data_IF_039070494113
#
_entry.id   IF_039070494113
#
_cell.length_a   1.000
_cell.length_b   1.000
_cell.length_c   1.000
_cell.angle_alpha   90.00
_cell.angle_beta   90.00
_cell.angle_gamma   90.00
#
_symmetry.space_group_name_H-M   'P 1'
#
loop_
_entity.id
_entity.type
_entity.pdbx_description
1 polymer ?
#
# COMPACT_ATOMS: atom_id res chain seq x y z
N UNK A 1 7.57 -5.85 26.55
CA UNK A 1 6.70 -4.56 27.07
C UNK A 1 5.17 -4.84 26.27
N UNK A 2 4.33 -4.59 27.57
CA UNK A 2 3.50 -5.73 27.11
C UNK A 2 1.97 -3.97 26.89
N UNK A 3 1.52 -4.09 26.54
CA UNK A 3 -0.11 -3.54 26.15
C UNK A 3 -1.10 -3.70 26.90
N UNK A 4 -1.38 -3.59 28.16
CA UNK A 4 -2.71 -4.29 28.94
C UNK A 4 -3.33 -3.05 29.70
N UNK A 5 -4.54 -3.22 29.72
CA UNK A 5 -5.54 -2.60 30.64
C UNK A 5 -5.13 -2.72 32.46
N UNK A 6 -4.32 -4.02 32.87
CA UNK A 6 -4.03 -3.97 34.28
C UNK A 6 -3.08 -3.17 34.49
N UNK A 7 -3.31 -1.55 34.62
CA UNK A 7 -2.34 -0.79 35.20
C UNK A 7 -2.37 -0.24 36.42
N UNK A 8 -1.01 -0.14 36.80
CA UNK A 8 -0.91 0.07 38.64
C UNK A 8 -1.99 1.69 38.88
N UNK A 9 -1.74 2.46 37.81
CA UNK A 9 -3.06 3.74 37.53
C UNK A 9 -4.47 3.13 37.43
N UNK A 10 -5.04 3.21 38.26
CA UNK A 10 -6.90 2.60 38.25
C UNK A 10 -7.64 3.76 37.39
N UNK A 11 -7.04 5.03 37.19
CA UNK A 11 -7.77 5.77 36.36
C UNK A 11 -7.61 5.52 34.66
N UNK A 12 -6.20 5.04 34.03
CA UNK A 12 -5.63 5.16 32.82
C UNK A 12 -6.72 4.13 32.73
N UNK A 13 -7.33 3.63 30.92
CA UNK A 13 -7.83 3.25 30.22
C UNK A 13 -6.90 1.89 29.79
N UNK A 14 -5.65 2.10 29.73
CA UNK A 14 -4.64 1.28 29.48
C UNK A 14 -2.74 1.70 29.85
N UNK A 15 -2.45 1.05 29.61
CA UNK A 15 -0.59 1.08 29.65
C UNK A 15 -0.07 0.32 29.11
N UNK A 16 1.68 0.98 29.05
CA UNK A 16 2.51 -0.13 28.32
C UNK A 16 3.02 -0.56 29.44
N UNK A 17 3.67 -1.71 29.78
CA UNK A 17 5.10 -1.90 31.09
C UNK A 17 5.57 -2.15 30.75
N UNK A 18 6.65 -1.82 30.81
CA UNK A 18 8.19 -1.84 30.89
C UNK A 18 8.69 -3.17 31.68
N UNK A 19 8.32 -3.24 32.78
CA UNK A 19 8.78 -3.91 33.98
C UNK A 19 7.92 -4.17 35.24
N UNK A 20 8.13 -3.89 36.46
CA UNK A 20 7.33 -4.29 37.59
C UNK A 20 7.86 -2.69 38.61
N UNK A 21 6.66 -2.37 38.33
CA UNK A 21 6.59 -0.26 38.82
C UNK A 21 7.09 0.18 37.44
N UNK A 22 6.97 0.06 36.30
CA UNK A 22 7.86 0.81 35.16
C UNK A 22 6.68 0.55 34.13
N UNK A 23 5.80 1.57 34.11
CA UNK A 23 4.61 1.44 32.87
C UNK A 23 4.06 2.98 32.83
N UNK A 24 3.80 3.27 31.68
CA UNK A 24 3.45 4.49 30.54
C UNK A 24 1.55 4.23 30.65
N UNK A 25 1.07 5.30 30.84
CA UNK A 25 -0.10 5.54 30.93
C UNK A 25 -0.97 5.78 29.82
N UNK A 26 -1.79 5.45 29.35
CA UNK A 26 -2.35 5.38 28.06
C UNK A 26 -3.97 6.14 27.75
N UNK A 27 -3.78 7.36 27.22
CA UNK A 27 -5.30 7.71 27.21
C UNK A 27 -5.83 7.77 26.37
N UNK A 28 -7.40 7.59 25.86
CA UNK A 28 -8.44 7.66 24.62
C UNK A 28 -8.30 9.13 24.00
N UNK A 29 -8.30 9.34 23.07
CA UNK A 29 -8.61 10.67 22.57
C UNK A 29 -10.17 10.70 22.50
N UNK A 30 -10.91 11.93 22.05
CA UNK A 30 -12.14 12.39 22.27
C UNK A 30 -12.99 11.59 21.18
N UNK A 31 -12.44 10.67 20.74
CA UNK A 31 -13.52 10.17 19.58
C UNK A 31 -13.53 8.51 20.34
N UNK A 32 -12.42 7.88 21.52
CA UNK A 32 -12.48 6.75 21.85
C UNK A 32 -11.17 6.29 21.27
N UNK A 33 -9.79 6.96 20.36
CA UNK A 33 -9.27 6.34 19.94
C UNK A 33 -7.91 5.94 20.66
N UNK A 34 -7.55 5.08 20.64
CA UNK A 34 -5.84 4.86 21.64
C UNK A 34 -4.91 4.36 20.76
N UNK A 35 -3.74 5.66 20.79
CA UNK A 35 -2.57 5.76 20.10
C UNK A 35 -1.59 5.54 21.13
N UNK A 36 -0.59 4.98 20.53
CA UNK A 36 0.28 3.94 21.14
C UNK A 36 1.64 4.53 20.68
N UNK A 37 2.30 5.26 21.08
CA UNK A 37 3.43 5.59 20.10
C UNK A 37 4.52 5.43 21.27
N UNK A 38 4.67 3.93 22.08
CA UNK A 38 5.99 3.53 22.42
C UNK A 38 6.04 2.52 22.31
N UNK A 39 7.34 1.89 22.45
CA UNK A 39 7.71 0.75 22.12
C UNK A 39 7.07 -0.60 22.65
N UNK A 40 6.10 -1.42 21.84
CA UNK A 40 5.58 -2.52 22.28
C UNK A 40 5.72 -3.79 21.56
N UNK A 41 6.05 -4.70 22.57
CA UNK A 41 6.60 -5.99 21.83
C UNK A 41 5.23 -7.12 21.99
N UNK A 42 4.18 -6.68 22.34
CA UNK A 42 2.85 -7.66 22.76
C UNK A 42 1.78 -6.85 22.80
N UNK A 43 0.65 -7.56 22.28
CA UNK A 43 -0.89 -6.59 23.04
C UNK A 43 -1.27 -8.06 23.68
N UNK A 44 -1.45 -7.61 25.51
CA UNK A 44 -2.12 -8.11 25.70
C UNK A 44 -3.92 -8.00 25.89
N UNK A 45 -4.30 -6.86 26.40
CA UNK A 45 -5.52 -6.61 25.88
C UNK A 45 -5.57 -5.05 25.56
N UNK A 46 -7.09 -4.67 25.53
CA UNK A 46 -7.27 -3.37 24.62
C UNK A 46 -8.39 -2.82 26.04
N UNK A 47 -8.98 -1.96 25.72
CA UNK A 47 -9.58 -1.02 26.73
C UNK A 47 -11.16 -1.14 25.86
N UNK A 48 -12.20 -1.33 26.73
CA UNK A 48 -13.53 -1.92 25.87
C UNK A 48 -14.04 -1.01 25.35
N UNK A 49 -13.67 0.25 25.96
CA UNK A 49 -14.48 1.71 25.47
C UNK A 49 -13.96 1.83 24.46
N UNK A 50 -12.34 1.36 24.10
CA UNK A 50 -12.00 1.97 22.90
C UNK A 50 -12.43 1.83 21.57
N UNK A 51 -12.56 2.95 20.20
CA UNK A 51 -12.74 2.86 18.85
C UNK A 51 -12.19 2.36 18.15
N UNK A 52 -11.02 2.55 18.39
CA UNK A 52 -10.17 2.45 17.01
C UNK A 52 -8.70 2.39 18.20
N UNK A 53 -7.63 1.25 17.31
CA UNK A 53 -6.16 1.25 17.60
C UNK A 53 -5.17 1.33 16.69
N UNK A 54 -4.18 2.30 17.20
CA UNK A 54 -3.12 2.52 16.03
C UNK A 54 -1.98 2.42 16.81
N UNK A 55 -0.82 1.53 16.40
CA UNK A 55 0.07 1.06 17.27
C UNK A 55 1.35 1.89 16.05
N UNK A 56 2.16 2.81 16.56
CA UNK A 56 3.22 3.43 15.50
C UNK A 56 4.81 2.69 16.05
N UNK A 57 4.95 2.28 16.65
CA UNK A 57 5.88 1.33 16.93
C UNK A 57 6.23 0.52 15.93
N UNK A 58 7.43 -0.21 15.68
CA UNK A 58 7.97 -0.84 14.66
C UNK A 58 8.12 -2.17 15.82
N UNK A 59 8.19 -2.71 16.83
CA UNK A 59 8.62 -3.61 17.86
C UNK A 59 7.48 -4.62 17.92
N UNK A 60 6.21 -4.33 17.71
CA UNK A 60 5.11 -5.73 17.85
C UNK A 60 5.36 -6.55 17.45
N UNK A 61 5.40 -7.78 18.19
CA UNK A 61 6.03 -9.39 17.61
C UNK A 61 4.76 -9.91 17.87
N UNK A 62 4.04 -9.89 18.77
CA UNK A 62 2.65 -10.74 19.56
C UNK A 62 1.24 -10.14 19.55
N UNK A 63 0.05 -10.53 19.83
CA UNK A 63 -0.91 -10.23 20.26
C UNK A 63 -1.41 -11.45 20.67
N UNK A 64 -2.09 -10.70 21.83
CA UNK A 64 -2.86 -12.11 22.58
C UNK A 64 -3.69 -12.80 21.72
N UNK A 65 -3.96 -14.35 21.30
CA UNK A 65 -4.57 -14.87 20.56
C UNK A 65 -6.65 -14.43 20.98
N UNK A 66 -6.83 -14.55 22.35
CA UNK A 66 -8.23 -14.60 22.37
C UNK A 66 -8.65 -12.78 22.58
N UNK A 67 -7.73 -11.82 22.14
CA UNK A 67 -8.07 -10.08 22.03
C UNK A 67 -9.55 -10.10 21.57
N UNK A 68 -9.95 -10.50 21.08
CA UNK A 68 -11.71 -10.39 20.36
C UNK A 68 -12.24 -10.59 21.95
N UNK A 69 -12.00 -11.84 22.30
CA UNK A 69 -13.47 -12.81 23.57
C UNK A 69 -12.89 -11.83 25.08
N UNK A 70 -11.62 -11.55 24.99
CA UNK A 70 -11.41 -10.73 26.15
C UNK A 70 -11.90 -9.08 26.08
N UNK A 71 -12.38 -8.61 24.79
CA UNK A 71 -12.68 -7.22 25.13
C UNK A 71 -14.45 -7.45 25.44
N UNK A 72 -15.07 -8.61 24.61
CA UNK A 72 -16.02 -9.30 24.86
C UNK A 72 -17.54 -8.78 23.90
N UNK A 73 -18.59 -8.52 24.11
CA UNK A 73 -19.71 -8.55 23.13
C UNK A 73 -20.15 -6.87 22.93
N UNK A 74 -19.87 -6.40 24.21
CA UNK A 74 -19.99 -4.68 23.84
C UNK A 74 -18.85 -3.38 23.07
N UNK A 75 -17.72 -4.61 22.67
CA UNK A 75 -16.77 -3.72 22.53
C UNK A 75 -17.24 -3.02 21.29
N UNK A 76 -16.59 -1.93 21.20
CA UNK A 76 -17.17 -0.61 20.21
C UNK A 76 -15.81 -0.68 19.10
N UNK A 77 -14.46 -1.56 19.45
CA UNK A 77 -13.49 -1.39 18.60
C UNK A 77 -13.80 -1.51 16.91
N UNK A 78 -13.87 -0.48 16.18
CA UNK A 78 -14.05 -0.41 14.79
C UNK A 78 -12.92 -0.75 13.79
N UNK A 79 -11.93 0.31 14.24
CA UNK A 79 -10.64 -0.21 13.59
C UNK A 79 -9.10 -0.32 14.33
N UNK A 80 -8.41 -0.89 13.61
CA UNK A 80 -7.15 -1.62 14.08
C UNK A 80 -6.23 -1.49 13.26
N UNK A 81 -4.85 -0.54 13.46
CA UNK A 81 -3.93 -0.40 12.23
C UNK A 81 -2.57 -0.60 13.43
N UNK A 82 -2.03 -1.69 12.94
CA UNK A 82 -0.80 -2.62 13.03
C UNK A 82 0.34 -2.82 12.15
N UNK A 83 0.27 -1.34 11.50
CA UNK A 83 1.32 -1.62 10.58
C UNK A 83 2.59 -1.75 10.48
N UNK A 84 3.94 -2.17 9.70
CA UNK A 84 4.71 -1.79 9.83
C UNK A 84 5.67 -2.36 11.17
N UNK A 85 4.84 -3.29 11.37
CA UNK A 85 5.62 -4.09 12.91
C UNK A 85 6.94 -5.41 12.57
N UNK A 86 6.29 -6.21 13.35
CA UNK A 86 6.84 -7.47 13.40
C UNK A 86 6.02 -8.54 13.55
N UNK A 87 5.03 -9.04 13.55
CA UNK A 87 3.59 -9.14 13.18
C UNK A 87 3.92 -11.12 12.29
N UNK A 88 4.18 -11.98 12.86
CA UNK A 88 4.63 -13.08 12.18
C UNK A 88 3.10 -13.99 12.29
N UNK A 89 3.43 -15.23 12.15
CA UNK A 89 2.62 -16.57 11.92
C UNK A 89 1.66 -16.94 12.80
N UNK A 90 1.73 -16.36 14.42
CA UNK A 90 0.73 -15.92 15.27
C UNK A 90 -0.37 -15.36 15.10
N UNK A 91 -0.25 -14.61 14.38
CA UNK A 91 -1.83 -13.97 13.71
C UNK A 91 -3.08 -14.86 13.54
N UNK A 92 -1.95 -15.70 12.72
CA UNK A 92 -2.94 -16.84 11.98
C UNK A 92 -4.07 -17.19 13.61
N UNK A 93 -3.87 -17.20 14.78
CA UNK A 93 -4.24 -17.93 15.76
C UNK A 93 -5.39 -16.54 16.49
N UNK A 94 -5.40 -15.52 15.85
CA UNK A 94 -5.93 -14.45 16.42
C UNK A 94 -7.56 -14.17 16.68
N UNK A 95 -8.22 -14.18 17.36
CA UNK A 95 -9.28 -14.12 17.40
C UNK A 95 -9.80 -12.57 17.58
N UNK A 96 -10.12 -11.99 16.42
CA UNK A 96 -10.37 -10.26 16.23
C UNK A 96 -11.32 -10.24 16.76
N UNK A 97 -12.03 -8.77 17.32
CA UNK A 97 -13.31 -8.89 17.79
C UNK A 97 -14.69 -8.56 16.72
N UNK A 98 -15.42 -8.81 16.86
CA UNK A 98 -16.87 -9.04 16.23
C UNK A 98 -17.10 -7.51 15.67
N UNK A 99 -16.91 -7.01 16.54
CA UNK A 99 -17.13 -5.61 16.23
C UNK A 99 -16.46 -5.14 14.94
N UNK A 100 -15.22 -5.17 14.76
CA UNK A 100 -14.37 -4.82 14.07
C UNK A 100 -14.39 -4.32 12.31
N UNK A 101 -14.28 -3.55 11.93
CA UNK A 101 -14.71 -3.07 10.34
C UNK A 101 -13.42 -2.91 9.77
N UNK A 102 -12.58 -2.28 9.85
CA UNK A 102 -11.29 -2.17 9.60
C UNK A 102 -10.12 -2.71 10.11
N UNK A 103 -9.46 -3.54 9.67
CA UNK A 103 -7.92 -4.45 10.12
C UNK A 103 -6.72 -3.95 8.88
N UNK A 104 -5.77 -3.33 9.66
CA UNK A 104 -4.44 -2.97 8.41
C UNK A 104 -2.92 -3.75 9.70
N UNK A 105 -2.93 -4.60 8.33
CA UNK A 105 -1.98 -5.43 8.52
C UNK A 105 -0.50 -5.18 8.18
N UNK A 106 -0.49 -4.53 7.10
CA UNK A 106 0.26 -4.13 6.18
C UNK A 106 1.72 -3.41 6.66
N UNK A 107 2.47 -4.56 5.87
CA UNK A 107 4.29 -4.28 6.52
C UNK A 107 4.81 -5.29 7.46
N UNK A 108 3.91 -6.47 7.53
CA UNK A 108 4.45 -7.50 9.01
C UNK A 108 5.60 -8.62 8.36
N UNK A 109 5.34 -9.51 9.31
CA UNK A 109 6.57 -10.53 8.39
C UNK A 109 5.37 -11.95 8.53
N UNK A 110 4.20 -11.59 7.97
CA UNK A 110 3.31 -12.78 7.28
C UNK A 110 3.86 -13.89 5.87
N UNK A 111 4.44 -14.97 6.72
CA UNK A 111 4.68 -15.69 4.96
C UNK A 111 3.27 -16.65 4.55
N UNK A 112 2.64 -17.04 5.46
CA UNK A 112 1.35 -17.89 5.15
C UNK A 112 0.12 -17.43 5.90
N UNK A 113 -1.12 -17.72 5.36
CA UNK A 113 -2.50 -17.74 5.84
C UNK A 113 -2.85 -18.99 5.66
N UNK A 114 -3.67 -19.66 6.92
CA UNK A 114 -4.19 -21.07 7.06
C UNK A 114 -5.17 -20.71 7.27
N UNK A 115 -6.33 -21.68 7.47
CA UNK A 115 -7.46 -22.15 7.97
C UNK A 115 -7.93 -21.60 9.24
N UNK A 116 -6.84 -21.17 9.83
CA UNK A 116 -7.10 -20.34 11.75
C UNK A 116 -7.68 -19.33 11.57
N UNK A 117 -6.91 -18.55 10.10
CA UNK A 117 -6.66 -16.92 9.92
C UNK A 117 -7.96 -16.76 10.24
N UNK A 118 -8.90 -16.38 10.95
CA UNK A 118 -10.19 -15.62 11.23
C UNK A 118 -10.51 -14.29 10.67
N UNK A 119 -11.61 -13.86 9.58
CA UNK A 119 -11.79 -12.70 9.40
C UNK A 119 -13.16 -12.37 10.09
N UNK A 120 -13.66 -11.45 10.84
CA UNK A 120 -14.68 -11.43 11.32
C UNK A 120 -15.71 -10.70 10.61
N UNK A 121 -17.07 -11.34 11.10
CA UNK A 121 -18.04 -10.82 10.11
C UNK A 121 -18.50 -9.75 9.66
N UNK A 122 -18.35 -8.73 10.92
CA UNK A 122 -18.42 -7.13 9.90
C UNK A 122 -16.96 -6.42 9.53
N UNK A 123 -16.00 -7.45 9.26
CA UNK A 123 -15.03 -6.97 8.60
C UNK A 123 -15.45 -6.08 6.66
N UNK A 124 -15.22 -5.07 6.53
CA UNK A 124 -15.22 -4.32 5.19
C UNK A 124 -13.66 -4.07 4.36
N UNK A 125 -12.71 -3.84 5.32
CA UNK A 125 -11.44 -3.75 4.69
C UNK A 125 -10.42 -4.82 5.68
N UNK A 126 -9.92 -5.71 4.97
CA UNK A 126 -8.94 -6.05 5.35
C UNK A 126 -7.44 -5.50 4.28
N UNK A 127 -6.28 -5.12 4.72
CA UNK A 127 -4.96 -4.71 4.63
C UNK A 127 -4.02 -5.83 4.93
N UNK A 128 -3.34 -6.34 4.23
CA UNK A 128 -1.95 -7.27 4.39
C UNK A 128 -0.88 -7.18 2.99
N UNK A 129 -0.81 -6.18 2.55
CA UNK A 129 0.01 -5.66 1.65
C UNK A 129 1.15 -5.15 2.74
N UNK A 130 2.44 -5.42 1.73
CA UNK A 130 3.59 -5.66 2.21
C UNK A 130 4.31 -6.17 3.28
N UNK A 131 3.54 -7.52 3.17
CA UNK A 131 4.05 -8.78 3.73
C UNK A 131 5.32 -9.86 3.16
N UNK A 132 5.20 -10.82 3.13
CA UNK A 132 5.89 -12.13 2.89
C UNK A 132 4.91 -13.56 2.35
N UNK A 133 4.05 -12.99 1.68
CA UNK A 133 3.03 -13.82 1.82
C UNK A 133 3.04 -14.81 0.56
N UNK A 134 3.06 -16.52 0.73
CA UNK A 134 3.77 -17.05 -0.20
C UNK A 134 2.58 -18.36 -0.40
N UNK A 135 1.69 -18.30 0.50
CA UNK A 135 0.88 -19.12 0.65
C UNK A 135 -0.58 -18.58 1.60
N UNK A 136 -1.62 -18.84 0.48
CA UNK A 136 -3.10 -18.47 1.30
C UNK A 136 -3.62 -20.16 1.07
N UNK A 137 -4.10 -20.82 2.15
CA UNK A 137 -4.55 -21.77 2.15
C UNK A 137 -5.99 -22.26 2.92
N UNK A 138 -6.72 -22.60 3.06
CA UNK A 138 -8.20 -22.37 3.47
C UNK A 138 -8.54 -20.95 4.13
N UNK A 139 -8.42 -19.76 3.81
CA UNK A 139 -8.66 -18.78 3.87
C UNK A 139 -10.27 -18.46 3.63
N UNK A 140 -11.20 -18.10 4.82
CA UNK A 140 -12.60 -18.06 4.51
C UNK A 140 -12.57 -16.61 4.15
N UNK A 141 -13.33 -16.23 2.84
CA UNK A 141 -13.56 -15.04 2.58
C UNK A 141 -15.07 -14.41 3.28
N UNK A 142 -15.86 -13.54 3.97
CA UNK A 142 -16.89 -13.49 3.93
C UNK A 142 -17.51 -12.64 3.33
N UNK A 143 -19.14 -12.80 3.61
CA UNK A 143 -19.64 -11.91 2.43
C UNK A 143 -19.75 -10.14 2.74
N UNK A 144 -18.97 -10.16 4.11
CA UNK A 144 -18.92 -8.59 4.21
C UNK A 144 -17.76 -8.12 3.87
N UNK A 145 -17.00 -8.19 3.39
CA UNK A 145 -15.34 -7.92 3.21
C UNK A 145 -15.98 -7.16 1.74
N UNK A 146 -15.95 -6.19 1.60
CA UNK A 146 -15.35 -5.12 0.57
C UNK A 146 -13.99 -4.96 -0.07
N UNK A 147 -12.75 -4.75 0.84
CA UNK A 147 -11.92 -4.45 0.27
C UNK A 147 -10.34 -5.63 0.70
N UNK A 148 -9.83 -6.41 -0.07
CA UNK A 148 -8.76 -7.04 0.31
C UNK A 148 -7.30 -6.25 -0.15
N UNK A 149 -6.40 -6.25 0.38
CA UNK A 149 -5.24 -5.56 0.00
C UNK A 149 -4.08 -6.56 0.17
N UNK A 150 -3.57 -6.78 -1.11
CA UNK A 150 -2.15 -7.97 -1.19
C UNK A 150 -1.24 -7.53 -1.70
N UNK A 151 -0.68 -6.49 -1.98
CA UNK A 151 0.21 -5.88 -2.78
C UNK A 151 1.35 -5.85 -2.07
N UNK A 152 2.40 -6.41 -3.19
CA UNK A 152 3.33 -6.62 -2.46
C UNK A 152 3.43 -7.85 -1.91
N UNK A 153 3.45 -8.98 -2.19
CA UNK A 153 3.57 -10.10 -1.78
C UNK A 153 3.74 -11.17 -3.08
N UNK A 154 3.86 -12.38 -2.76
CA UNK A 154 4.51 -13.00 -3.79
C UNK A 154 3.77 -14.91 -3.54
N UNK A 155 2.36 -14.67 -3.61
CA UNK A 155 1.16 -15.57 -3.52
C UNK A 155 0.91 -16.60 -4.70
N UNK A 156 1.67 -17.87 -4.59
CA UNK A 156 1.56 -18.99 -5.09
C UNK A 156 0.93 -20.22 -5.42
N UNK A 157 0.35 -20.01 -3.72
CA UNK A 157 -0.59 -20.84 -3.07
C UNK A 157 -1.64 -20.23 -2.89
N UNK A 158 -3.30 -20.26 -3.21
CA UNK A 158 -4.23 -19.25 -3.57
C UNK A 158 -5.53 -20.50 -3.23
N UNK A 159 -5.74 -21.31 -2.08
CA UNK A 159 -6.39 -22.16 -2.17
C UNK A 159 -7.89 -21.72 -1.05
N UNK A 160 -9.07 -21.50 -1.59
CA UNK A 160 -10.19 -20.92 -0.49
C UNK A 160 -11.52 -22.31 -1.07
N UNK A 161 -12.37 -21.96 -0.34
CA UNK A 161 -13.66 -22.40 -0.61
C UNK A 161 -14.63 -22.19 -1.52
N UNK A 162 -15.36 -23.06 -1.98
CA UNK A 162 -16.38 -22.34 -2.92
C UNK A 162 -17.54 -20.82 -2.60
N UNK A 163 -17.50 -20.95 -1.19
CA UNK A 163 -18.24 -19.48 -0.76
C UNK A 163 -17.33 -18.45 -0.96
N UNK A 164 -16.04 -18.83 -0.69
CA UNK A 164 -14.89 -17.40 -0.80
C UNK A 164 -14.48 -17.39 -1.98
N UNK A 165 -14.57 -18.52 -2.94
CA UNK A 165 -14.87 -17.94 -4.29
C UNK A 165 -15.82 -17.38 -4.70
N UNK A 166 -16.84 -17.16 -4.72
CA UNK A 166 -18.13 -16.64 -5.02
C UNK A 166 -17.87 -15.09 -4.32
N UNK A 167 -17.27 -15.11 -3.34
CA UNK A 167 -17.54 -13.67 -2.32
C UNK A 167 -16.28 -12.92 -2.90
N UNK A 168 -15.21 -13.82 -4.10
CA UNK A 168 -14.23 -12.61 -5.24
C UNK A 168 -15.03 -11.76 -5.47
N UNK A 169 -16.44 -12.27 -6.37
CA UNK A 169 -17.09 -11.29 -7.09
C UNK A 169 -17.25 -9.94 -6.76
N UNK A 170 -17.96 -9.82 -5.27
CA UNK A 170 -17.97 -8.67 -4.85
C UNK A 170 -16.73 -7.65 -3.77
N UNK A 171 -15.88 -8.38 -3.59
CA UNK A 171 -14.44 -8.33 -2.75
C UNK A 171 -13.45 -7.25 -4.00
N UNK A 172 -13.21 -5.88 -3.69
CA UNK A 172 -12.19 -5.57 -4.39
C UNK A 172 -10.83 -5.90 -3.83
N UNK A 173 -10.42 -7.15 -5.14
CA UNK A 173 -8.83 -7.55 -4.28
C UNK A 173 -7.88 -6.83 -5.25
N UNK A 174 -6.98 -5.93 -4.25
CA UNK A 174 -5.92 -5.35 -4.72
C UNK A 174 -4.88 -5.91 -5.28
N UNK A 175 -3.71 -6.15 -6.11
CA UNK A 175 -2.56 -6.48 -5.95
C UNK A 175 -1.65 -6.07 -7.15
N UNK A 176 -0.52 -5.94 -6.84
CA UNK A 176 0.67 -5.77 -8.14
C UNK A 176 0.99 -6.67 -8.84
N UNK A 177 0.97 -8.12 -8.68
CA UNK A 177 0.76 -9.28 -9.89
C UNK A 177 -0.22 -10.29 -9.86
N UNK A 178 -0.90 -11.14 -10.88
CA UNK A 178 -1.16 -12.25 -10.92
C UNK A 178 -1.42 -12.66 -9.83
N UNK A 179 -2.36 -13.73 -8.97
CA UNK A 179 -2.06 -14.54 -8.38
C UNK A 179 -2.24 -15.89 -9.40
N UNK A 180 -1.02 -16.61 -9.34
CA UNK A 180 -1.20 -17.98 -10.03
C UNK A 180 -0.83 -18.96 -8.93
N UNK A 181 -2.34 -19.83 -8.69
CA UNK A 181 -2.57 -21.32 -7.78
C UNK A 181 -1.69 -21.94 -8.64
N UNK A 182 -0.51 -22.23 -8.47
CA UNK A 182 0.46 -23.51 -9.37
C UNK A 182 0.40 -24.84 -8.54
N UNK A 183 -0.21 -24.41 -7.53
CA UNK A 183 -0.16 -26.01 -6.22
C UNK A 183 -1.95 -26.34 -6.20
N UNK A 184 -2.47 -26.43 -7.45
CA UNK A 184 -3.93 -26.68 -7.29
C UNK A 184 -4.30 -28.26 -6.97
N UNK A 185 -5.02 -28.72 -5.89
CA UNK A 185 -5.41 -29.87 -5.63
C UNK A 185 -6.96 -30.28 -5.72
N UNK A 186 -7.97 -28.67 -6.14
CA UNK A 186 -9.05 -28.68 -6.31
C UNK A 186 -9.27 -28.05 -7.59
N UNK A 187 -10.68 -27.57 -8.53
CA UNK A 187 -10.46 -26.96 -9.16
C UNK A 187 -10.04 -25.85 -9.26
N UNK A 188 -8.94 -25.26 -10.59
CA UNK A 188 -8.55 -23.75 -10.81
C UNK A 188 -9.77 -23.17 -11.60
N UNK A 189 -10.00 -22.09 -11.08
CA UNK A 189 -10.90 -20.92 -11.34
C UNK A 189 -10.18 -19.81 -11.24
N UNK A 190 -10.94 -18.85 -12.58
CA UNK A 190 -10.31 -17.35 -12.55
C UNK A 190 -11.12 -16.50 -12.31
N UNK A 191 -10.48 -14.66 -11.91
CA UNK A 191 -11.37 -13.91 -11.49
C UNK A 191 -10.54 -12.52 -11.47
N UNK A 192 -11.50 -11.88 -11.86
CA UNK A 192 -10.70 -10.20 -11.87
C UNK A 192 -10.43 -9.32 -10.75
N UNK A 193 -9.30 -9.40 -10.17
CA UNK A 193 -9.39 -8.18 -9.50
C UNK A 193 -9.81 -6.77 -9.01
N UNK A 194 -9.27 -5.61 -8.76
CA UNK A 194 -9.90 -4.32 -8.71
C UNK A 194 -8.84 -3.94 -9.46
N UNK A 195 -9.93 -2.80 -10.40
CA UNK A 195 -9.03 -1.61 -11.05
C UNK A 195 -7.88 -0.81 -9.76
N UNK A 196 -7.20 -0.86 -10.19
CA UNK A 196 -6.15 0.42 -9.51
C UNK A 196 -5.49 1.12 -10.73
N UNK A 197 -5.92 2.68 -11.01
CA UNK A 197 -5.12 4.03 -11.71
C UNK A 197 -4.12 3.75 -11.52
N UNK A 198 -3.38 3.60 -10.71
CA UNK A 198 -1.66 3.77 -9.93
C UNK A 198 -1.19 2.76 -10.14
N UNK A 199 -1.49 1.48 -10.14
CA UNK A 199 -0.98 0.29 -10.39
C UNK A 199 -1.51 -0.27 -11.86
N UNK A 200 -0.14 -1.34 -12.69
CA UNK A 200 -0.80 -1.99 -13.77
C UNK A 200 -1.41 -1.07 -15.05
N UNK A 201 -0.96 0.16 -14.88
CA UNK A 201 -1.68 0.75 -15.61
C UNK A 201 -3.21 0.87 -15.77
N UNK A 202 -4.00 0.96 -14.61
CA UNK A 202 -5.10 1.33 -14.70
C UNK A 202 -6.15 0.05 -15.16
N UNK A 203 -5.25 -1.23 -15.15
CA UNK A 203 -5.71 -2.38 -15.65
C UNK A 203 -6.49 -3.58 -14.87
N UNK A 204 -7.68 -4.50 -14.46
CA UNK A 204 -7.63 -5.32 -13.90
C UNK A 204 -6.94 -6.17 -14.04
N UNK A 205 -6.37 -7.04 -12.85
CA UNK A 205 -5.52 -8.47 -12.81
C UNK A 205 -6.29 -9.55 -12.82
N UNK A 206 -6.02 -10.56 -13.71
CA UNK A 206 -6.80 -11.64 -13.97
C UNK A 206 -5.85 -12.78 -13.44
N UNK A 207 -6.70 -12.94 -11.75
CA UNK A 207 -6.27 -14.03 -10.57
C UNK A 207 -6.79 -15.39 -10.88
N UNK A 208 -5.99 -16.54 -10.61
CA UNK A 208 -6.55 -18.10 -10.38
C UNK A 208 -6.21 -18.15 -9.37
N UNK A 209 -7.26 -18.90 -8.71
CA UNK A 209 -7.49 -19.74 -7.37
C UNK A 209 -7.60 -21.14 -7.41
N UNK A 210 -7.48 -21.85 -6.48
CA UNK A 210 -7.77 -23.27 -6.44
C UNK A 210 -9.19 -23.23 -5.72
N UNK A 211 -10.30 -23.60 -6.11
CA UNK A 211 -11.45 -23.76 -5.49
C UNK A 211 -11.53 -25.31 -4.75
N UNK A 212 -11.71 -25.33 -3.80
CA UNK A 212 -11.68 -27.16 -3.51
C UNK A 212 -12.84 -27.13 -3.00
N UNK A 213 -13.91 -28.24 -3.52
CA UNK A 213 -14.77 -28.44 -3.58
C UNK A 213 -14.95 -29.39 -2.17
N UNK A 214 -15.93 -28.69 -1.17
CA UNK A 214 -16.60 -29.55 0.38
C UNK A 214 -16.89 -30.44 -0.75
N UNK A 215 -16.57 -31.72 -0.70
CA UNK A 215 -17.28 -32.89 -1.07
C UNK A 215 -18.32 -33.17 -0.45
N UNK A 216 -19.81 -32.85 -1.33
CA UNK A 216 -21.00 -33.01 -1.14
C UNK A 216 -20.41 -34.71 -0.05
N UNK A 217 -20.18 -34.92 0.94
CA UNK A 217 -20.24 -36.40 1.73
C UNK A 217 -21.27 -37.66 1.07
N UNK A 218 -21.10 -37.96 0.33
CA UNK A 218 -21.50 -39.20 -0.30
C UNK A 218 -22.37 -39.94 0.72
N UNK A 219 -23.65 -39.67 1.23
CA UNK A 219 -24.14 -40.16 1.94
C UNK A 219 -24.85 -40.78 1.10
N UNK A 220 -24.12 -42.52 1.04
CA UNK A 220 -24.45 -43.51 0.19
C UNK A 220 -25.44 -44.39 1.44
N UNK A 221 -27.00 -43.99 1.11
CA UNK A 221 -27.47 -44.73 1.67
C UNK A 221 -28.23 -45.51 0.35
N UNK A 222 -28.04 -47.23 1.25
CA UNK A 222 -28.51 -47.95 -0.22
C UNK A 222 -30.04 -47.99 -0.59
N UNK A 223 -30.73 -47.95 -1.74
CA UNK A 223 -32.04 -47.87 -1.93
C UNK A 223 -32.16 -49.08 -2.50
N UNK A 224 -32.91 -50.75 -2.09
CA UNK A 224 -33.45 -51.49 -3.14
C UNK A 224 -34.86 -51.54 -4.09
N UNK A 225 -35.05 -51.57 -4.64
CA UNK A 225 -35.66 -51.09 -6.10
C UNK A 225 -37.23 -52.02 -5.74
N UNK A 226 -37.92 -51.23 -6.75
CA UNK A 226 -39.37 -50.94 -7.36
C UNK A 226 -40.37 -50.17 -6.70
N UNK A 227 -41.36 -49.45 -7.05
CA UNK A 227 -41.85 -49.25 -8.40
C UNK A 227 -42.78 -48.27 -8.61
N UNK A 228 -42.89 -47.99 -10.19
CA UNK A 228 -43.71 -46.99 -10.70
C UNK A 228 -44.96 -46.28 -9.82
N UNK A 229 -45.40 -44.76 -10.52
CA UNK A 229 -46.49 -44.73 -11.18
C UNK A 229 -46.82 -43.09 -10.39
N UNK A 230 -47.20 -42.16 -11.61
CA UNK A 230 -47.90 -41.98 -12.94
C UNK A 230 -48.00 -40.24 -12.46
N UNK A 231 -47.92 -40.11 -14.05
CA UNK A 231 -49.21 -39.02 -14.48
C UNK A 231 -49.00 -37.47 -13.88
N UNK A 232 -47.98 -36.66 -14.80
CA UNK A 232 -49.44 -35.36 -15.75
C UNK A 232 -49.41 -33.74 -15.24
N UNK A 233 -49.17 -32.69 -15.84
CA UNK A 233 -49.70 -32.56 -16.87
C UNK A 233 -48.54 -30.82 -17.38
N UNK A 234 -48.30 -30.54 -18.57
CA UNK A 234 -48.03 -29.45 -18.86
C UNK A 234 -47.72 -28.08 -18.35
N UNK A 235 -47.28 -27.18 -19.23
CA UNK A 235 -47.23 -26.02 -20.25
C UNK A 235 -46.54 -25.00 -20.16
N UNK A 236 -45.91 -24.61 -21.75
CA UNK A 236 -45.58 -23.54 -22.20
C UNK A 236 -45.24 -22.56 -21.79
N UNK A 237 -44.41 -22.40 -22.90
CA UNK A 237 -43.54 -20.59 -23.07
C UNK A 237 -44.46 -19.54 -23.52
N UNK A 238 -44.24 -18.20 -22.85
CA UNK A 238 -44.65 -17.37 -23.87
C UNK A 238 -43.47 -16.12 -23.91
N UNK A 239 -43.15 -15.46 -25.32
CA UNK A 239 -42.11 -14.52 -25.60
C UNK A 239 -43.20 -13.22 -25.93
N UNK A 240 -42.51 -12.17 -25.45
CA UNK A 240 -42.77 -10.28 -25.98
C UNK A 240 -43.96 -9.67 -25.62
N UNK A 241 -43.71 -8.63 -24.96
CA UNK A 241 -44.29 -7.56 -25.37
C UNK A 241 -42.99 -6.24 -24.84
N UNK A 242 -42.61 -5.44 -25.23
CA UNK A 242 -42.61 -3.75 -24.86
C UNK A 242 -41.50 -3.02 -25.58
N UNK A 243 -41.86 -2.70 -26.68
CA UNK A 243 -40.88 -1.58 -27.22
C UNK A 243 -42.17 -0.31 -27.46
N UNK A 244 -41.31 0.53 -26.48
CA UNK A 244 -41.69 1.72 -26.58
C UNK A 244 -42.03 2.93 -25.39
N UNK A 245 -40.77 2.72 -24.28
CA UNK A 245 -40.59 2.97 -23.42
C UNK A 245 -39.10 3.32 -23.12
N UNK A 246 -38.20 3.13 -24.52
CA UNK A 246 -36.57 3.21 -24.52
C UNK A 246 -36.51 4.25 -25.23
N UNK A 247 -37.22 4.84 -25.76
CA UNK A 247 -36.89 6.40 -26.52
C UNK A 247 -36.77 7.89 -25.48
N UNK A 248 -37.98 7.61 -24.47
CA UNK A 248 -37.83 8.73 -23.68
C UNK A 248 -36.83 8.76 -22.87
N UNK A 249 -36.59 7.16 -22.45
CA UNK A 249 -35.26 7.41 -21.00
C UNK A 249 -34.03 7.78 -21.47
N UNK A 250 -33.76 7.44 -22.93
CA UNK A 250 -32.69 7.72 -23.23
C UNK A 250 -32.18 9.22 -24.01
N UNK A 251 -33.37 9.68 -24.36
CA UNK A 251 -33.12 11.37 -24.58
C UNK A 251 -32.97 11.99 -22.48
N UNK A 252 -33.70 11.67 -22.31
CA UNK A 252 -33.35 12.21 -21.18
C UNK A 252 -32.11 11.98 -20.04
N UNK A 253 -31.46 10.78 -19.97
CA UNK A 253 -30.16 10.47 -19.84
C UNK A 253 -29.00 11.05 -20.67
N UNK A 254 -29.44 11.75 -21.54
CA UNK A 254 -28.27 12.50 -22.40
C UNK A 254 -28.48 14.17 -22.40
N UNK A 255 -29.55 13.87 -21.83
CA UNK A 255 -30.21 15.48 -21.70
C UNK A 255 -29.34 15.60 -20.05
N UNK A 256 -29.39 14.89 -19.44
CA UNK A 256 -28.66 14.82 -17.69
C UNK A 256 -27.29 14.55 -18.40
N UNK A 257 -26.78 13.97 -18.65
CA UNK A 257 -25.18 13.63 -19.29
C UNK A 257 -25.15 14.71 -19.74
N UNK A 258 -25.51 16.07 -20.84
CA UNK A 258 -25.36 16.90 -21.23
C UNK A 258 -25.18 18.43 -20.30
N UNK A 259 -26.30 17.80 -19.30
CA UNK A 259 -26.54 18.75 -18.21
C UNK A 259 -25.07 19.03 -17.55
N UNK A 260 -24.62 17.66 -16.77
CA UNK A 260 -23.64 17.22 -16.23
C UNK A 260 -22.44 17.60 -16.63
N UNK A 261 -22.33 17.19 -17.76
CA UNK A 261 -20.90 17.90 -18.51
C UNK A 261 -20.88 19.56 -18.24
N UNK A 262 -21.84 20.17 -19.06
CA UNK A 262 -21.72 21.47 -18.84
C UNK A 262 -21.28 22.02 -17.50
N UNK A 263 -21.88 21.81 -16.58
CA UNK A 263 -22.11 21.39 -14.87
C UNK A 263 -20.53 21.46 -14.37
N UNK A 264 -20.03 20.43 -15.32
CA UNK A 264 -18.30 20.03 -15.07
C UNK A 264 -17.21 21.01 -16.23
N UNK A 265 -17.73 21.23 -16.86
CA UNK A 265 -17.39 22.47 -17.78
C UNK A 265 -17.44 23.77 -17.27
N UNK A 266 -18.38 24.24 -16.72
CA UNK A 266 -18.45 25.36 -15.71
C UNK A 266 -17.80 25.41 -14.39
N UNK A 267 -17.93 24.16 -14.02
CA UNK A 267 -16.97 24.15 -12.24
C UNK A 267 -15.10 24.08 -13.00
N UNK A 268 -14.65 23.71 -14.46
CA UNK A 268 -13.44 23.77 -14.82
C UNK A 268 -13.28 25.79 -14.83
N UNK A 269 -13.89 26.10 -15.20
CA UNK A 269 -13.51 27.47 -14.68
C UNK A 269 -13.82 28.33 -14.34
N UNK A 270 -13.39 28.03 -13.16
CA UNK A 270 -13.61 28.93 -12.04
C UNK A 270 -12.69 28.19 -10.75
N UNK A 271 -11.68 27.69 -10.49
CA UNK A 271 -10.75 27.21 -9.74
C UNK A 271 -8.97 27.67 -10.01
N UNK A 272 -9.05 28.78 -10.05
CA UNK A 272 -7.15 28.79 -10.19
C UNK A 272 -6.49 29.06 -8.84
N UNK A 273 -6.26 28.09 -8.32
CA UNK A 273 -5.09 27.77 -7.89
C UNK A 273 -3.71 27.19 -7.99
N UNK A 274 -2.74 28.09 -8.22
CA UNK A 274 -1.23 27.73 -8.88
C UNK A 274 -1.16 26.39 -7.95
N UNK A 275 -0.75 25.73 -9.19
CA UNK A 275 -0.17 23.83 -9.67
C UNK A 275 1.20 24.41 -10.02
N UNK A 276 2.30 24.23 -9.38
CA UNK A 276 3.82 24.58 -10.02
C UNK A 276 3.75 23.36 -10.99
N UNK A 277 3.21 23.11 -12.21
CA UNK A 277 3.69 22.05 -13.21
C UNK A 277 4.90 22.54 -13.49
N UNK A 278 5.80 21.97 -14.14
CA UNK A 278 7.32 22.20 -14.96
C UNK A 278 6.36 21.67 -16.46
N UNK A 279 6.74 22.31 -17.46
CA UNK A 279 6.23 23.17 -18.88
C UNK A 279 6.10 21.70 -20.00
N UNK A 280 4.79 21.63 -20.07
CA UNK A 280 4.95 20.28 -21.81
C UNK A 280 5.09 22.22 -22.55
N UNK A 281 6.03 21.93 -24.19
CA UNK A 281 6.21 22.69 -24.81
C UNK A 281 5.58 22.04 -26.42
N UNK A 282 4.88 22.51 -27.09
CA UNK A 282 4.23 22.00 -27.92
C UNK A 282 5.07 23.06 -29.28
N UNK A 283 5.41 22.43 -30.59
CA UNK A 283 5.63 23.31 -32.16
C UNK A 283 6.94 24.04 -32.15
N UNK A 284 7.61 23.24 -32.83
CA UNK A 284 7.55 23.70 -34.79
C UNK A 284 9.13 23.73 -35.30
N UNK A 285 8.94 22.88 -36.41
CA UNK A 285 9.37 22.90 -37.88
C UNK A 285 10.62 22.01 -38.39
N UNK A 286 10.93 21.15 -38.95
CA UNK A 286 11.77 20.74 -39.81
C UNK A 286 12.58 21.46 -40.49
N UNK A 287 13.50 21.17 -41.68
CA UNK A 287 14.33 20.02 -41.57
C UNK A 287 16.06 19.66 -42.01
N UNK A 288 16.05 18.54 -42.21
CA UNK A 288 17.54 18.58 -42.71
C UNK A 288 18.88 17.93 -42.09
N UNK A 289 19.42 16.34 -42.84
CA UNK A 289 19.30 15.74 -44.06
C UNK A 289 20.79 14.99 -43.51
N UNK A 290 20.29 13.51 -44.36
CA UNK A 290 21.49 12.64 -44.87
C UNK A 290 21.99 11.50 -43.36
N UNK A 291 20.99 10.60 -44.24
CA UNK A 291 21.35 9.32 -45.36
C UNK A 291 22.65 8.35 -44.69
N UNK A 292 22.20 7.32 -43.78
CA UNK A 292 22.71 6.41 -44.36
C UNK A 292 21.62 4.75 -44.52
N UNK A 293 21.41 4.30 -45.65
CA UNK A 293 20.40 3.26 -46.02
C UNK A 293 20.98 1.80 -45.59
N UNK A 294 20.40 1.49 -45.08
CA UNK A 294 19.95 -0.44 -45.56
C UNK A 294 18.92 -0.75 -45.22
N UNK A 295 17.90 -1.07 -46.17
CA UNK A 295 16.91 -2.49 -46.39
C UNK A 295 16.12 -2.89 -45.40
N UNK A 296 14.68 -3.09 -45.59
CA UNK A 296 13.56 -3.41 -45.04
C UNK A 296 12.70 -4.95 -45.31
N UNK A 297 12.69 -5.53 -44.37
CA UNK A 297 11.30 -6.35 -44.41
C UNK A 297 10.69 -6.25 -43.14
N UNK A 298 9.17 -6.15 -43.45
CA UNK A 298 8.48 -5.95 -42.33
C UNK A 298 7.91 -6.68 -41.22
N UNK A 299 7.77 -6.19 -39.85
CA UNK A 299 7.50 -6.55 -38.40
C UNK A 299 6.86 -5.54 -38.13
N UNK A 300 5.50 -5.56 -37.96
CA UNK A 300 4.30 -5.07 -37.31
C UNK A 300 4.56 -4.77 -35.65
N UNK A 301 5.27 -3.40 -35.72
CA UNK A 301 5.49 -3.04 -33.71
C UNK A 301 4.61 -1.80 -34.01
N UNK A 302 3.97 -2.23 -33.09
CA UNK A 302 3.04 -1.29 -32.06
C UNK A 302 3.06 -0.45 -31.55
N UNK A 303 2.42 0.77 -32.04
CA UNK A 303 2.35 2.27 -31.99
C UNK A 303 2.04 1.81 -30.43
N UNK A 304 2.80 2.01 -29.13
CA UNK A 304 3.01 2.57 -27.58
C UNK A 304 4.58 2.88 -27.45
N UNK A 305 5.63 3.26 -28.27
CA UNK A 305 6.85 3.54 -28.03
C UNK A 305 7.07 4.60 -26.82
N UNK A 306 6.80 4.25 -25.71
CA UNK A 306 6.97 5.17 -24.18
C UNK A 306 8.10 6.21 -24.38
N UNK A 307 7.29 7.52 -24.65
CA UNK A 307 7.91 8.81 -23.94
C UNK A 307 8.73 8.88 -22.46
N UNK A 308 9.73 8.69 -22.82
CA UNK A 308 11.08 8.99 -21.51
C UNK A 308 11.91 7.07 -21.10
N UNK A 309 12.75 6.93 -21.86
CA UNK A 309 13.34 5.62 -21.25
C UNK A 309 15.19 6.41 -21.45
N UNK A 310 15.02 7.20 -20.15
CA UNK A 310 16.52 7.97 -19.98
C UNK A 310 17.17 6.55 -18.58
N UNK A 311 18.06 5.94 -19.87
CA UNK A 311 18.78 4.65 -18.87
C UNK A 311 20.23 5.19 -19.30
N UNK A 312 20.54 5.64 -18.04
CA UNK A 312 22.04 6.11 -17.17
C UNK A 312 22.91 5.20 -17.62
N UNK A 313 22.69 3.70 -17.78
CA UNK A 313 23.74 3.05 -18.09
C UNK A 313 24.13 3.38 -19.63
N UNK A 314 23.64 4.24 -20.12
CA UNK A 314 23.79 4.49 -21.91
C UNK A 314 24.52 5.58 -21.82
N UNK A 315 24.52 6.45 -21.05
CA UNK A 315 25.25 7.81 -21.04
C UNK A 315 26.35 8.21 -21.04
N UNK A 316 26.43 8.85 -22.31
CA UNK A 316 28.45 8.63 -22.41
C UNK A 316 28.85 9.75 -21.61
N UNK A 317 28.34 10.72 -21.00
CA UNK A 317 28.97 11.61 -20.32
C UNK A 317 29.29 10.90 -18.59
N UNK A 318 28.26 9.90 -18.32
CA UNK A 318 28.79 9.46 -16.96
C UNK A 318 29.55 8.29 -17.24
N UNK A 319 30.37 7.54 -18.41
CA UNK A 319 30.96 6.54 -18.38
C UNK A 319 32.89 6.47 -18.10
N UNK A 320 32.59 7.79 -17.67
CA UNK A 320 34.12 8.15 -17.17
C UNK A 320 34.51 7.70 -15.56
N UNK A 321 32.73 8.08 -14.96
CA UNK A 321 32.49 7.91 -13.46
C UNK A 321 32.31 6.51 -13.00
N UNK A 322 32.16 5.35 -14.07
CA UNK A 322 31.69 4.15 -13.31
C UNK A 322 32.68 3.54 -12.49
N UNK A 323 32.11 3.16 -11.77
CA UNK A 323 33.46 2.62 -10.53
C UNK A 323 32.65 1.03 -10.72
N UNK A 324 33.52 -0.23 -11.25
CA UNK A 324 33.24 -1.46 -11.15
C UNK A 324 33.39 -2.04 -9.37
N UNK A 325 32.46 -2.85 -9.24
CA UNK A 325 31.46 -2.81 -7.89
C UNK A 325 32.94 -4.09 -7.05
N UNK A 326 33.91 -4.68 -8.02
CA UNK A 326 34.96 -5.09 -7.01
C UNK A 326 35.85 -4.09 -6.40
N UNK A 327 35.95 -3.12 -6.84
CA UNK A 327 36.95 -1.76 -6.31
C UNK A 327 36.60 -1.47 -4.88
N UNK A 328 35.19 -1.91 -4.81
CA UNK A 328 34.49 -1.49 -3.13
C UNK A 328 34.74 -2.25 -2.40
N UNK A 329 35.58 -2.29 -1.17
CA UNK A 329 36.30 -2.93 -0.23
C UNK A 329 35.59 -2.84 1.39
N UNK A 330 35.04 -4.10 1.88
CA UNK A 330 35.05 -4.33 2.91
C UNK A 330 33.55 -3.14 3.58
N UNK A 331 31.98 -3.77 3.01
CA UNK A 331 31.19 -3.47 2.47
C UNK A 331 30.07 -4.28 3.46
N UNK A 332 29.97 -2.87 4.21
CA UNK A 332 28.73 -2.97 5.66
C UNK A 332 27.40 -2.23 5.57
N UNK A 333 26.73 -3.08 5.69
CA UNK A 333 24.91 -2.56 5.77
C UNK A 333 25.23 -1.33 6.64
N UNK A 334 24.87 -0.30 6.42
CA UNK A 334 24.46 1.06 7.31
C UNK A 334 22.80 1.64 7.46
N UNK A 335 22.36 1.83 6.79
CA UNK A 335 20.57 2.24 6.45
C UNK A 335 20.16 1.34 5.66
N UNK A 336 18.98 0.78 6.13
CA UNK A 336 18.02 -0.04 5.09
C UNK A 336 16.54 1.03 4.88
N UNK A 337 16.66 1.98 3.81
CA UNK A 337 15.47 2.61 3.04
C UNK A 337 14.47 1.52 2.37
N UNK A 338 12.92 2.24 1.97
CA UNK A 338 12.09 1.84 1.37
C UNK A 338 12.18 1.32 -0.01
N UNK A 339 13.35 1.59 -0.54
CA UNK A 339 14.00 1.56 -2.00
C UNK A 339 15.01 0.88 -2.14
N UNK A 340 16.23 1.38 -1.30
CA UNK A 340 17.14 1.02 -1.51
C UNK A 340 18.00 0.92 -0.31
N UNK A 341 18.79 0.22 -0.32
CA UNK A 341 20.00 -0.59 0.72
C UNK A 341 20.93 0.68 0.58
N UNK A 342 21.66 1.49 1.69
CA UNK A 342 22.76 1.64 1.79
C UNK A 342 23.80 0.91 2.80
N UNK A 343 25.06 1.11 1.77
CA UNK A 343 26.29 0.66 2.79
C UNK A 343 27.32 1.44 3.08
N UNK A 344 28.28 1.25 4.04
CA UNK A 344 29.43 2.11 4.13
C UNK A 344 30.48 0.82 3.32
N UNK A 345 31.18 1.41 3.02
CA UNK A 345 32.58 0.47 1.67
C UNK A 345 33.54 1.60 1.90
N UNK A 346 34.60 0.82 1.62
CA UNK A 346 35.54 1.68 1.17
C UNK A 346 36.37 1.49 -0.19
N UNK A 347 36.84 2.36 -0.54
CA UNK A 347 36.86 3.04 -2.11
C UNK A 347 38.01 3.55 -2.41
N UNK A 348 39.49 3.28 -2.45
CA UNK A 348 40.41 3.76 -2.79
C UNK A 348 40.93 4.77 -1.12
N UNK A 349 41.08 3.47 -0.48
CA UNK A 349 41.31 4.17 1.07
C UNK A 349 40.30 4.99 1.59
N UNK A 350 39.41 5.55 0.89
CA UNK A 350 38.45 6.83 1.13
C UNK A 350 36.86 5.95 2.10
N UNK A 351 36.43 6.22 2.91
CA UNK A 351 35.15 5.61 3.15
C UNK A 351 34.08 6.08 2.99
N UNK A 352 33.64 5.40 1.85
CA UNK A 352 32.34 6.28 1.15
C UNK A 352 30.76 5.33 1.34
N UNK A 353 29.91 5.83 1.00
CA UNK A 353 28.41 5.38 1.50
C UNK A 353 28.28 4.81 0.29
N UNK A 354 27.75 3.66 -0.47
CA UNK A 354 27.20 3.32 -1.38
C UNK A 354 25.45 2.92 -1.59
N UNK A 355 25.09 3.43 -1.97
CA UNK A 355 23.26 3.19 -2.22
C UNK A 355 22.94 2.66 -3.21
N UNK A 356 22.22 1.19 -2.76
CA UNK A 356 22.01 0.21 -3.76
C UNK A 356 20.71 -0.17 -3.86
N UNK A 357 19.77 -0.25 -5.16
CA UNK A 357 18.42 -0.63 -5.72
C UNK A 357 18.75 -2.14 -5.07
N UNK A 358 17.26 -2.27 -3.72
CA UNK A 358 17.37 -3.13 -3.44
C UNK A 358 16.86 -4.61 -4.39
N UNK A 359 17.14 -5.62 -4.25
CA UNK A 359 16.99 -6.37 -5.70
C UNK A 359 15.68 -6.86 -5.91
N UNK A 360 14.34 -6.09 -4.77
CA UNK A 360 13.06 -6.61 -5.43
C UNK A 360 12.76 -5.36 -5.81
N UNK A 361 12.82 -4.36 -6.01
CA UNK A 361 12.46 -2.95 -6.66
C UNK A 361 13.49 -2.28 -8.16
N UNK A 362 14.61 -3.45 -8.21
CA UNK A 362 14.91 -3.72 -9.48
C UNK A 362 14.27 -4.22 -10.50
N UNK A 363 13.24 -4.67 -10.30
CA UNK A 363 11.79 -5.69 -11.46
C UNK A 363 11.01 -4.73 -11.18
N UNK A 364 10.89 -3.52 -11.08
CA UNK A 364 9.87 -2.27 -11.31
C UNK A 364 11.05 -1.36 -11.90
N UNK A 365 10.21 -1.43 -13.22
CA UNK A 365 10.53 -0.37 -14.29
C UNK A 365 10.78 1.53 -13.58
N UNK A 366 10.02 1.54 -13.04
CA UNK A 366 9.42 2.87 -11.91
C UNK A 366 10.20 2.60 -11.25
N UNK A 367 10.92 2.10 -10.11
CA UNK A 367 11.75 2.43 -8.94
C UNK A 367 12.95 2.34 -9.63
N UNK A 368 13.38 1.76 -10.82
CA UNK A 368 14.58 1.72 -11.45
C UNK A 368 14.52 3.29 -12.20
N UNK A 369 13.43 3.54 -12.58
CA UNK A 369 13.94 4.54 -13.35
C UNK A 369 13.59 5.89 -12.37
N UNK A 370 13.02 5.86 -11.21
CA UNK A 370 13.16 6.78 -10.19
C UNK A 370 14.37 7.17 -9.37
N UNK A 371 15.49 5.70 -9.79
CA UNK A 371 16.74 5.85 -9.08
C UNK A 371 17.92 6.40 -10.28
N UNK A 372 17.63 6.11 -11.22
CA UNK A 372 18.50 6.24 -12.58
C UNK A 372 18.31 7.76 -12.69
N UNK A 373 17.08 8.52 -12.35
CA UNK A 373 16.20 10.12 -12.29
C UNK A 373 17.13 10.99 -10.89
N UNK A 374 17.17 9.79 -10.21
CA UNK A 374 17.87 10.63 -8.60
C UNK A 374 19.57 10.70 -8.79
N UNK A 375 20.12 9.64 -9.97
CA UNK A 375 21.18 9.81 -9.91
C UNK A 375 22.16 10.64 -11.30
N UNK A 376 20.63 10.73 -12.39
CA UNK A 376 20.55 12.21 -13.65
C UNK A 376 20.67 13.22 -12.74
N UNK A 377 19.55 13.46 -11.69
CA UNK A 377 19.41 14.93 -11.09
C UNK A 377 20.92 15.63 -10.08
N UNK A 378 21.38 13.98 -8.82
CA UNK A 378 22.64 14.99 -8.63
C UNK A 378 23.66 14.86 -9.41
N UNK A 379 23.75 14.45 -10.63
CA UNK A 379 25.53 14.27 -11.72
C UNK A 379 25.07 15.85 -11.62
N UNK A 380 23.85 15.51 -12.70
CA UNK A 380 23.53 17.66 -13.51
C UNK A 380 22.98 18.62 -12.72
N UNK A 381 22.76 18.75 -11.46
CA UNK A 381 22.42 19.33 -11.36
C UNK A 381 23.80 20.71 -10.41
N UNK A 382 23.59 21.80 -11.63
CA UNK A 382 24.54 22.83 -11.71
C UNK A 382 23.14 23.83 -11.92
N UNK A 383 23.38 24.65 -10.65
CA UNK A 383 22.54 26.32 -10.80
C UNK A 383 23.25 27.19 -10.83
N UNK A 384 23.16 28.37 -11.55
CA UNK A 384 23.91 29.45 -12.18
C UNK A 384 24.40 30.19 -10.64
N UNK A 385 23.52 30.43 -9.56
CA UNK A 385 23.30 30.67 -8.71
C UNK A 385 24.39 30.28 -7.36
N UNK A 386 24.67 28.98 -7.75
CA UNK A 386 25.41 27.89 -6.25
C UNK A 386 26.53 27.07 -7.10
N UNK A 387 27.78 27.46 -7.30
CA UNK A 387 28.55 27.46 -8.33
C UNK A 387 29.48 25.91 -7.19
N UNK A 388 28.35 25.20 -7.18
CA UNK A 388 28.82 24.18 -6.46
C UNK A 388 27.79 22.69 -6.75
N UNK A 389 28.10 21.52 -6.69
CA UNK A 389 27.61 20.13 -7.33
C UNK A 389 26.77 19.50 -5.37
N UNK A 390 25.95 18.89 -6.67
CA UNK A 390 24.93 18.09 -5.43
C UNK A 390 25.52 17.28 -4.29
N UNK A 391 26.96 16.98 -4.43
CA UNK A 391 27.94 16.08 -3.62
C UNK A 391 27.92 17.21 -2.96
N UNK A 392 28.57 18.18 -3.04
CA UNK A 392 29.36 19.48 -2.31
C UNK A 392 28.20 19.94 -0.92
N UNK A 393 27.36 20.00 -2.07
CA UNK A 393 25.55 20.58 -1.20
C UNK A 393 25.59 19.69 -0.07
N UNK A 394 25.12 18.60 -0.48
CA UNK A 394 25.13 17.34 0.75
C UNK A 394 26.15 17.29 1.52
N UNK A 395 27.62 17.59 1.44
CA UNK A 395 28.62 17.45 2.29
C UNK A 395 28.73 18.57 3.12
N UNK A 396 28.04 20.02 2.72
CA UNK A 396 27.81 21.24 3.66
C UNK A 396 27.04 21.51 4.30
N UNK A 397 25.55 21.04 3.83
CA UNK A 397 24.31 20.34 4.95
C UNK A 397 24.63 19.18 6.09
N UNK A 398 25.05 17.72 5.93
CA UNK A 398 25.67 16.93 6.64
C UNK A 398 26.89 17.94 7.78
N UNK A 399 27.55 18.98 7.42
CA UNK A 399 28.41 19.40 8.26
C UNK A 399 27.60 20.59 8.67
N UNK A 400 26.83 21.00 8.51
CA UNK A 400 26.11 22.08 8.96
C UNK A 400 26.40 23.29 8.51
N UNK A 401 27.79 23.47 7.28
CA UNK A 401 27.93 24.39 6.92
C UNK A 401 26.87 25.38 5.86
N UNK A 402 25.80 24.35 5.22
CA UNK A 402 25.01 25.19 4.70
C UNK A 402 23.32 24.79 5.45
N UNK A 403 22.60 25.85 5.35
CA UNK A 403 21.73 25.68 5.28
C UNK A 403 20.73 26.39 4.92
N UNK A 404 19.20 25.93 4.62
CA UNK A 404 18.31 27.59 3.88
C UNK A 404 18.32 28.40 4.76
N UNK A 405 18.26 30.08 4.11
CA UNK A 405 18.03 30.86 4.55
C UNK A 405 16.62 31.76 4.34
N UNK A 406 15.67 32.36 5.02
CA UNK A 406 14.44 32.53 5.55
C UNK A 406 14.20 33.90 5.16
N UNK A 407 13.65 34.30 4.05
CA UNK A 407 12.84 35.74 4.33
C UNK A 407 12.70 36.33 5.19
N UNK A 408 12.56 37.45 5.48
CA UNK A 408 12.66 38.41 6.50
C UNK A 408 10.86 38.49 6.98
N UNK A 409 9.97 37.81 5.91
CA UNK A 409 8.63 38.16 5.50
C UNK A 409 8.00 36.92 5.92
N UNK A 410 8.79 35.49 6.54
CA UNK A 410 8.24 34.42 6.56
C UNK A 410 7.64 34.63 8.37
N UNK A 411 6.58 34.41 8.10
CA UNK A 411 5.42 34.13 9.59
C UNK A 411 6.46 33.03 11.04
N UNK A 412 6.46 34.32 11.90
CA UNK A 412 7.17 33.53 13.11
C UNK A 412 7.30 32.02 13.31
N UNK A 413 5.57 31.25 13.17
CA UNK A 413 5.59 30.41 13.97
C UNK A 413 6.02 29.03 12.79
N UNK A 414 6.24 29.39 11.46
CA UNK A 414 6.34 28.66 10.45
C UNK A 414 7.83 28.81 10.35
N UNK A 415 8.54 29.56 10.56
CA UNK A 415 9.97 29.88 10.83
C UNK A 415 10.59 28.71 11.67
N UNK A 416 9.69 28.91 12.87
CA UNK A 416 10.16 28.51 14.16
C UNK A 416 9.93 26.74 14.00
N UNK A 417 8.68 26.22 13.14
CA UNK A 417 8.85 24.98 13.04
C UNK A 417 9.77 24.74 11.59
N UNK A 418 10.11 25.13 10.69
CA UNK A 418 11.09 24.83 9.53
C UNK A 418 12.42 24.95 10.11
N UNK A 419 12.52 25.91 10.91
CA UNK A 419 14.50 25.91 11.91
C UNK A 419 14.11 24.31 12.69
N UNK A 420 13.20 23.82 13.38
CA UNK A 420 12.99 22.47 14.18
C UNK A 420 13.26 21.27 13.15
N UNK A 421 12.66 21.54 12.01
CA UNK A 421 12.97 20.49 10.93
C UNK A 421 14.24 20.53 10.81
N UNK A 422 15.33 21.81 10.46
CA UNK A 422 16.51 21.49 9.89
C UNK A 422 17.74 21.52 11.27
N UNK A 423 16.87 20.69 12.38
CA UNK A 423 18.12 20.44 12.99
C UNK A 423 19.15 19.82 12.88
N UNK A 424 20.55 19.96 13.15
CA UNK A 424 21.40 18.98 12.90
C UNK A 424 21.68 17.82 13.43
N UNK A 425 20.47 17.65 14.64
CA UNK A 425 20.96 16.42 15.15
C UNK A 425 19.59 16.09 14.64
N UNK A 426 19.21 14.60 14.20
CA UNK A 426 17.72 14.14 13.65
C UNK A 426 16.94 14.08 15.12
N UNK A 427 17.72 13.67 16.48
CA UNK A 427 16.84 13.73 17.75
C UNK A 427 16.31 14.89 17.89
N UNK A 428 16.65 16.41 17.55
CA UNK A 428 15.92 17.44 17.64
C UNK A 428 14.45 17.37 16.64
N UNK A 429 14.79 16.85 15.03
CA UNK A 429 13.57 17.16 14.55
C UNK A 429 12.40 16.70 14.70
N UNK A 430 11.50 17.84 14.12
CA UNK A 430 10.37 17.16 14.72
C UNK A 430 9.75 15.89 13.67
N UNK A 431 9.01 14.84 14.34
CA UNK A 431 8.01 13.82 13.76
C UNK A 431 7.35 14.16 12.57
N UNK A 432 7.48 13.36 11.48
CA UNK A 432 5.83 14.21 10.24
C UNK A 432 4.67 14.27 10.90
N UNK A 433 4.27 13.69 11.88
CA UNK A 433 3.03 13.74 12.60
C UNK A 433 2.97 15.34 13.60
N UNK A 434 4.07 15.63 14.22
CA UNK A 434 3.85 16.53 14.62
C UNK A 434 3.91 17.52 13.87
N UNK A 435 4.90 17.37 12.70
CA UNK A 435 5.03 18.73 11.93
C UNK A 435 3.48 18.64 11.39
N UNK A 436 2.85 17.47 10.99
CA UNK A 436 1.66 17.97 10.30
C UNK A 436 0.67 18.30 11.41
N UNK A 437 0.68 18.21 12.51
CA UNK A 437 -0.38 18.89 14.07
C UNK A 437 0.01 20.54 13.95
N UNK A 438 1.19 20.89 13.68
CA UNK A 438 1.25 22.34 13.68
C UNK A 438 1.11 22.79 12.73
N UNK A 439 1.10 22.60 11.14
CA UNK A 439 0.52 23.34 10.49
C UNK A 439 -0.81 23.28 9.96
N UNK A 440 -1.59 21.99 10.86
CA UNK A 440 -3.29 22.09 10.46
C UNK A 440 -3.33 22.83 11.85
N UNK A 441 -2.75 23.23 12.61
CA UNK A 441 -3.29 24.22 13.90
C UNK A 441 -2.68 25.73 13.37
N UNK A 442 -1.66 25.66 12.62
CA UNK A 442 -1.73 27.36 11.95
C UNK A 442 -2.52 27.73 10.94
N UNK A 443 -3.38 26.75 10.11
CA UNK A 443 -3.97 26.64 9.18
C UNK A 443 -5.82 27.41 9.76
N UNK A 444 -6.01 26.45 10.90
CA UNK A 444 -7.17 26.92 11.68
C UNK A 444 -7.51 28.21 12.27
N UNK A 445 -5.97 28.58 12.67
CA UNK A 445 -5.93 30.42 13.53
C UNK A 445 -5.96 31.07 12.19
N UNK A 446 -5.91 31.30 11.00
CA UNK A 446 -6.01 32.20 10.35
C UNK A 446 -7.60 31.82 9.31
N UNK A 447 -8.03 31.38 9.96
CA UNK A 447 -9.88 31.10 9.75
C UNK A 447 -10.63 31.55 11.07
#
# INVERSE_FOLDING_TARGET
MSLTTTCANKTAPACVVYGPGNETDLSLDSRGGLYVDAPVTSIESLPPSATALTISSSTLVSINPTLGSTLGAASQLASISLRFNLLGESLNAVQWPQSLVKLDLTGNKLHQINASFSIPAKLRTLALSSNQITSIDGLVIPSSLQSLSLYVNTIDTFNINAASFAALSRVQLFTDRAIRALECKGTRQTFQGAIDAEVNGGRPLLHTACVLDVGAAATTVPVGPGTADASSTDSGASTGLYAGLGIGAAVLILLVIGGLLRLRHRRRSNTQYLDHSTPSAEISRKPNAATASYDETPVVVSDFAFAYSYDIRSDPELNGYRIPKRELAQKQICGNGGFAIVYRALFQDQVVAVKELQAVHTRHATHVQAFMHEIQLFSTLHHDNIPMSAVQMALLVSTGKLTPTFRDDCPSDILALAKACLAMDPDDRPTAAHVAYALRKLIRATE
#
